data_IF_130142956606
#
_entry.id   IF_130142956606
#
_cell.length_a   1.000
_cell.length_b   1.000
_cell.length_c   1.000
_cell.angle_alpha   90.00
_cell.angle_beta   90.00
_cell.angle_gamma   90.00
#
_symmetry.space_group_name_H-M   'P 1'
#
loop_
_entity.id
_entity.type
_entity.pdbx_description
1 polymer ?
#
# COMPACT_ATOMS: atom_id res chain seq x y z
N UNK A 1 13.51 19.54 -13.14
CA UNK A 1 13.46 18.59 -11.92
C UNK A 1 13.71 17.75 -12.04
N UNK A 2 14.82 17.26 -11.48
CA UNK A 2 15.00 15.83 -11.38
C UNK A 2 14.30 15.07 -10.03
N UNK A 3 13.86 13.70 -10.60
CA UNK A 3 13.46 12.70 -9.80
C UNK A 3 13.95 11.51 -9.61
N UNK A 4 14.65 11.10 -8.45
CA UNK A 4 15.08 9.55 -8.52
C UNK A 4 14.59 8.87 -7.27
N UNK A 5 14.71 7.54 -7.42
CA UNK A 5 14.40 6.55 -6.27
C UNK A 5 14.86 6.26 -5.54
N UNK A 6 14.52 7.08 -4.11
CA UNK A 6 15.55 6.47 -2.73
C UNK A 6 14.92 5.06 -2.40
N UNK A 7 13.71 4.47 -2.62
CA UNK A 7 13.23 2.91 -2.22
C UNK A 7 12.39 3.01 -2.47
N UNK A 8 11.85 1.68 -2.62
CA UNK A 8 10.57 1.34 -2.51
C UNK A 8 8.88 1.92 -1.45
N UNK A 9 9.19 3.33 -0.78
CA UNK A 9 8.49 4.44 -0.12
C UNK A 9 8.65 5.44 -0.39
N UNK A 10 10.05 6.05 -0.60
CA UNK A 10 10.08 7.48 -1.16
C UNK A 10 10.74 7.82 -2.63
N UNK A 11 10.70 8.61 -3.08
CA UNK A 11 11.33 9.29 -3.96
C UNK A 11 12.01 10.67 -3.57
N UNK A 12 13.18 11.25 -4.27
CA UNK A 12 14.13 12.48 -3.94
C UNK A 12 13.44 13.62 -4.81
N UNK A 13 13.12 14.67 -4.73
CA UNK A 13 12.89 15.55 -5.89
C UNK A 13 14.40 16.67 -5.66
N UNK A 14 15.21 16.74 -6.95
CA UNK A 14 16.08 17.98 -7.08
C UNK A 14 15.52 19.08 -7.50
N UNK A 15 14.82 20.19 -7.62
CA UNK A 15 14.96 21.65 -7.90
C UNK A 15 14.75 22.90 -7.17
N UNK A 16 14.52 23.62 -8.32
CA UNK A 16 15.18 24.87 -7.44
C UNK A 16 13.70 25.32 -6.29
N UNK A 17 14.87 26.13 -5.67
CA UNK A 17 13.85 26.81 -3.92
C UNK A 17 12.58 26.95 -4.31
N UNK A 18 12.34 27.57 -6.07
CA UNK A 18 10.75 28.41 -5.47
C UNK A 18 10.07 27.43 -5.92
N UNK A 19 10.37 26.18 -6.75
CA UNK A 19 9.35 25.31 -7.83
C UNK A 19 9.52 24.42 -5.98
N UNK A 20 10.84 24.14 -5.13
CA UNK A 20 10.31 22.82 -3.86
C UNK A 20 9.40 23.82 -2.98
N UNK A 21 8.82 25.44 -3.24
CA UNK A 21 8.01 25.87 -2.07
C UNK A 21 7.07 25.53 -2.61
N UNK A 22 6.15 25.85 -3.89
CA UNK A 22 4.90 25.51 -4.72
C UNK A 22 4.85 23.78 -4.52
N UNK A 23 5.70 22.84 -4.61
CA UNK A 23 5.38 21.70 -4.26
C UNK A 23 5.06 21.22 -3.22
N UNK A 24 5.50 21.86 -2.06
CA UNK A 24 5.53 21.88 -0.40
C UNK A 24 4.24 22.49 0.01
N UNK A 25 3.51 23.31 -1.01
CA UNK A 25 2.04 23.73 -0.82
C UNK A 25 1.29 23.19 -1.40
N UNK A 26 1.24 22.60 -2.69
CA UNK A 26 0.78 21.73 -3.40
C UNK A 26 0.16 20.03 -2.13
N UNK A 27 1.12 19.95 -1.81
CA UNK A 27 1.19 18.47 -1.04
C UNK A 27 1.38 18.81 0.26
N UNK A 28 0.43 19.68 0.70
CA UNK A 28 -0.03 20.43 2.06
C UNK A 28 -1.26 20.68 2.35
N UNK A 29 -1.94 20.07 3.31
CA UNK A 29 -2.98 19.68 3.54
C UNK A 29 -3.70 20.04 5.06
N UNK A 30 -4.83 20.66 5.35
CA UNK A 30 -5.28 20.94 5.99
C UNK A 30 -6.20 20.13 7.20
N UNK A 31 -6.17 19.78 8.67
CA UNK A 31 -6.37 18.77 8.73
C UNK A 31 -7.75 19.01 9.65
N UNK A 32 -9.17 18.54 8.69
CA UNK A 32 -10.05 18.25 9.53
C UNK A 32 -10.57 18.60 10.70
N UNK A 33 -10.81 19.26 11.46
CA UNK A 33 -11.04 19.49 12.98
C UNK A 33 -9.68 19.51 13.87
N UNK A 34 -8.23 20.17 13.33
CA UNK A 34 -7.15 20.22 14.24
C UNK A 34 -7.66 21.06 14.84
N UNK A 35 -8.00 22.40 15.08
CA UNK A 35 -8.47 22.89 16.04
C UNK A 35 -9.10 22.90 17.18
N UNK A 36 -10.03 21.47 17.29
CA UNK A 36 -10.28 20.81 18.18
C UNK A 36 -8.70 19.69 19.22
N UNK A 37 -8.18 19.39 18.29
CA UNK A 37 -6.77 18.76 19.10
C UNK A 37 -6.28 19.70 19.47
N UNK A 38 -5.74 18.91 21.12
CA UNK A 38 -4.41 19.45 21.73
C UNK A 38 -3.36 20.20 21.17
N UNK A 39 -3.17 19.49 20.47
CA UNK A 39 -1.63 19.95 19.69
C UNK A 39 -1.81 21.32 18.90
N UNK A 40 -2.84 21.32 18.84
CA UNK A 40 -3.17 22.77 17.78
C UNK A 40 -3.37 23.61 18.55
N UNK A 41 -4.32 23.83 19.94
CA UNK A 41 -4.98 24.23 21.24
C UNK A 41 -3.77 24.90 21.52
N UNK A 42 -2.08 24.19 21.73
CA UNK A 42 -1.10 24.11 22.73
C UNK A 42 0.27 24.97 21.35
N UNK A 43 -0.60 25.35 20.55
CA UNK A 43 0.87 25.45 19.61
C UNK A 43 1.79 24.98 18.89
N UNK A 44 1.75 23.53 19.23
CA UNK A 44 3.00 22.85 19.02
C UNK A 44 2.52 22.28 17.66
N UNK A 45 1.54 22.54 16.67
CA UNK A 45 1.31 22.31 15.66
C UNK A 45 0.46 23.19 15.34
N UNK A 46 0.37 23.24 13.85
CA UNK A 46 -0.32 24.28 12.64
C UNK A 46 -1.69 23.49 11.95
N UNK A 47 -2.19 22.34 12.61
CA UNK A 47 -3.24 22.24 11.85
C UNK A 47 -2.64 21.09 10.08
N UNK A 48 -1.75 21.55 10.14
CA UNK A 48 -1.29 21.05 8.15
C UNK A 48 -0.44 19.68 8.57
N UNK A 49 -0.51 18.72 7.32
CA UNK A 49 0.12 17.59 6.81
C UNK A 49 0.43 18.31 5.72
N UNK A 50 2.11 18.06 5.59
CA UNK A 50 3.03 18.30 4.82
C UNK A 50 3.91 17.01 4.32
N UNK A 51 3.28 16.69 3.32
CA UNK A 51 4.16 15.33 2.00
C UNK A 51 5.07 15.09 1.23
N UNK A 52 5.40 16.75 1.13
CA UNK A 52 6.90 17.01 0.67
C UNK A 52 7.74 17.29 1.38
N UNK A 53 8.84 17.03 1.97
CA UNK A 53 9.70 17.72 2.35
C UNK A 53 10.91 18.61 2.10
N UNK A 54 10.81 19.84 2.29
CA UNK A 54 11.86 20.78 1.57
C UNK A 54 13.36 20.48 1.96
N UNK A 55 13.31 20.63 3.05
CA UNK A 55 14.80 20.34 3.59
C UNK A 55 15.26 19.38 2.92
N UNK A 56 14.77 18.11 2.40
CA UNK A 56 15.24 16.58 2.16
C UNK A 56 15.21 16.51 0.60
N UNK A 57 13.80 17.12 -0.23
CA UNK A 57 13.36 16.66 -1.20
C UNK A 57 12.33 15.06 -1.39
N UNK A 58 12.18 14.82 -0.05
CA UNK A 58 11.54 13.63 -0.24
C UNK A 58 10.32 13.83 -0.49
N UNK A 59 9.50 12.71 -0.53
CA UNK A 59 7.86 12.74 -0.71
C UNK A 59 7.83 11.18 -1.27
N UNK A 60 6.36 10.47 -1.30
CA UNK A 60 6.36 9.60 -1.14
C UNK A 60 5.92 9.01 -2.38
N UNK A 61 6.67 7.97 -3.16
CA UNK A 61 6.91 7.56 -4.08
C UNK A 61 5.18 7.05 -4.89
N UNK A 62 4.57 6.76 -4.10
CA UNK A 62 3.17 7.06 -4.53
C UNK A 62 2.07 8.00 -5.38
N UNK A 63 3.29 9.29 -4.70
CA UNK A 63 2.20 10.21 -5.26
C UNK A 63 2.80 10.83 -6.54
N UNK A 64 3.92 10.41 -7.25
CA UNK A 64 4.44 10.29 -8.57
C UNK A 64 3.29 10.84 -9.57
N UNK A 65 2.16 10.32 -9.60
CA UNK A 65 1.23 10.98 -10.69
C UNK A 65 0.88 12.21 -10.67
N UNK A 66 0.38 12.48 -9.26
CA UNK A 66 0.24 14.35 -8.79
C UNK A 66 1.43 15.21 -9.05
N UNK A 67 2.54 14.14 -8.69
CA UNK A 67 3.85 15.16 -9.21
C UNK A 67 3.87 15.13 -10.83
N UNK A 68 3.30 14.21 -11.34
CA UNK A 68 3.55 14.86 -12.94
C UNK A 68 2.62 15.53 -13.20
N UNK A 69 1.06 15.52 -12.69
CA UNK A 69 -0.16 16.62 -12.95
C UNK A 69 0.38 17.98 -12.66
N UNK A 70 1.14 17.96 -11.34
CA UNK A 70 1.79 19.37 -10.98
C UNK A 70 2.55 19.69 -12.16
N UNK A 71 3.71 19.20 -12.52
CA UNK A 71 4.67 19.67 -13.39
C UNK A 71 3.71 19.78 -14.49
N UNK A 72 2.87 18.94 -15.27
CA UNK A 72 2.32 19.31 -16.44
C UNK A 72 1.41 20.74 -16.50
N UNK A 73 0.89 21.07 -15.55
CA UNK A 73 0.06 22.54 -15.29
C UNK A 73 0.91 23.25 -14.89
N UNK A 74 2.01 23.73 -14.30
CA UNK A 74 3.26 24.66 -14.37
C UNK A 74 4.38 24.66 -15.06
N UNK A 75 4.07 23.82 -16.01
CA UNK A 75 4.81 23.35 -17.41
C UNK A 75 6.30 23.24 -17.37
N UNK A 76 6.75 22.64 -15.95
CA UNK A 76 7.51 22.11 -15.64
C UNK A 76 8.64 20.95 -16.53
N UNK A 77 9.90 21.07 -17.22
CA UNK A 77 9.59 19.83 -17.50
C UNK A 77 10.71 18.79 -16.59
N UNK A 78 10.63 17.74 -16.59
CA UNK A 78 11.26 16.71 -15.39
C UNK A 78 12.19 15.42 -16.09
N UNK A 79 13.00 14.74 -15.56
CA UNK A 79 13.31 13.64 -15.73
C UNK A 79 13.47 12.10 -14.76
N UNK A 80 13.01 11.12 -15.00
CA UNK A 80 13.03 10.51 -13.81
C UNK A 80 14.26 9.20 -14.00
N UNK A 81 15.13 8.67 -13.01
CA UNK A 81 16.05 8.12 -13.11
C UNK A 81 16.01 6.45 -13.37
N UNK A 82 14.63 6.50 -12.67
CA UNK A 82 13.79 5.05 -12.98
C UNK A 82 12.98 4.42 -13.51
N UNK A 83 12.16 3.46 -13.99
CA UNK A 83 11.12 2.78 -14.73
C UNK A 83 9.70 2.84 -14.11
N UNK A 84 8.44 3.44 -14.72
CA UNK A 84 7.88 3.38 -13.98
C UNK A 84 6.08 2.69 -15.06
N UNK A 85 6.84 2.21 -15.69
CA UNK A 85 5.80 1.75 -16.81
C UNK A 85 5.28 0.28 -16.49
N UNK A 86 3.88 0.32 -16.62
CA UNK A 86 3.61 -1.02 -15.75
C UNK A 86 4.18 -2.24 -16.67
N UNK A 87 4.12 -3.18 -15.69
CA UNK A 87 4.75 -4.86 -16.13
C UNK A 87 4.05 -5.25 -17.43
N UNK A 88 4.29 -5.37 -18.42
CA UNK A 88 3.79 -6.25 -19.48
C UNK A 88 2.86 -7.63 -19.67
N UNK A 89 2.07 -7.71 -18.82
CA UNK A 89 1.88 -8.67 -18.55
C UNK A 89 0.23 -8.75 -19.40
N UNK A 90 -0.04 -9.65 -20.30
CA UNK A 90 -1.07 -10.10 -20.84
C UNK A 90 -2.60 -10.67 -19.73
N UNK A 91 -3.87 -10.33 -19.82
CA UNK A 91 -4.86 -11.21 -19.63
C UNK A 91 -5.01 -12.26 -19.63
N UNK A 92 -4.69 -13.24 -20.24
CA UNK A 92 -4.94 -14.34 -20.70
C UNK A 92 -3.65 -14.97 -19.94
N UNK A 93 -2.20 -14.21 -19.53
CA UNK A 93 -1.45 -14.99 -18.26
C UNK A 93 -2.26 -15.19 -17.25
N UNK A 94 -2.75 -13.95 -16.62
CA UNK A 94 -3.18 -14.26 -15.70
C UNK A 94 -4.90 -15.02 -15.26
N UNK A 95 -5.61 -15.11 -16.18
CA UNK A 95 -6.76 -16.02 -16.47
C UNK A 95 -5.91 -17.42 -16.99
N UNK A 96 -4.94 -17.84 -17.14
CA UNK A 96 -3.94 -18.94 -17.19
C UNK A 96 -3.81 -19.15 -15.48
N UNK A 97 -3.14 -18.10 -15.12
CA UNK A 97 -2.70 -18.80 -13.95
C UNK A 97 -4.10 -18.96 -12.77
N UNK A 98 -4.38 -17.83 -12.82
CA UNK A 98 -5.87 -18.11 -11.62
C UNK A 98 -6.59 -19.69 -12.18
N UNK A 99 -6.57 -19.89 -13.07
CA UNK A 99 -7.13 -21.64 -13.49
C UNK A 99 -6.11 -22.73 -13.15
N UNK A 100 -4.73 -22.44 -12.98
CA UNK A 100 -3.88 -23.05 -12.56
C UNK A 100 -4.38 -23.32 -10.99
N UNK A 101 -4.02 -22.64 -10.42
CA UNK A 101 -4.48 -22.11 -8.68
C UNK A 101 -5.31 -23.31 -8.29
N UNK A 102 -6.50 -23.98 -9.39
CA UNK A 102 -7.67 -24.72 -9.06
C UNK A 102 -8.45 -24.74 -8.19
N UNK A 103 -8.60 -23.04 -7.95
CA UNK A 103 -9.45 -22.63 -6.88
C UNK A 103 -11.12 -23.32 -7.10
N UNK A 104 -11.34 -23.80 -6.39
CA UNK A 104 -12.53 -24.40 -6.15
C UNK A 104 -13.97 -22.91 -6.55
N UNK A 105 -14.01 -22.08 -6.70
CA UNK A 105 -14.77 -21.45 -7.17
C UNK A 105 -14.10 -20.26 -8.24
N UNK A 106 -15.29 -20.31 -8.94
CA UNK A 106 -14.86 -18.96 -10.53
C UNK A 106 -14.36 -18.01 -10.20
N UNK A 107 -13.71 -17.50 -10.46
CA UNK A 107 -13.21 -15.98 -9.78
C UNK A 107 -14.16 -15.10 -11.48
N UNK A 108 -14.74 -14.13 -10.51
CA UNK A 108 -15.38 -13.07 -11.47
C UNK A 108 -14.46 -12.32 -12.42
N UNK A 109 -15.00 -11.80 -13.31
CA UNK A 109 -14.34 -11.00 -14.33
C UNK A 109 -13.46 -9.67 -13.45
N UNK A 110 -14.35 -9.16 -12.40
CA UNK A 110 -13.68 -8.26 -11.85
C UNK A 110 -12.61 -8.13 -10.61
N UNK A 111 -12.61 -9.63 -10.53
CA UNK A 111 -11.52 -10.17 -9.63
C UNK A 111 -10.62 -10.23 -10.29
N UNK A 112 -10.38 -10.93 -11.63
CA UNK A 112 -9.26 -10.88 -12.78
C UNK A 112 -9.08 -10.01 -13.28
N UNK A 113 -9.74 -9.06 -13.30
CA UNK A 113 -9.06 -7.62 -14.00
C UNK A 113 -8.27 -6.54 -12.67
N UNK A 114 -8.94 -6.88 -11.40
CA UNK A 114 -8.32 -6.60 -10.27
C UNK A 114 -6.93 -7.40 -10.07
N UNK A 115 -6.71 -8.33 -9.47
CA UNK A 115 -5.63 -9.10 -9.99
C UNK A 115 -4.38 -8.54 -11.24
N UNK A 116 -5.09 -8.84 -12.70
CA UNK A 116 -3.84 -8.29 -13.45
C UNK A 116 -3.17 -6.65 -13.55
N UNK A 117 -4.57 -6.26 -13.01
CA UNK A 117 -3.86 -4.50 -12.48
C UNK A 117 -2.88 -4.72 -11.27
N UNK A 118 -3.02 -5.05 -10.44
CA UNK A 118 -1.91 -5.27 -9.16
C UNK A 118 -0.93 -5.53 -9.69
N UNK A 119 -0.74 -6.93 -10.30
CA UNK A 119 0.43 -7.37 -10.81
C UNK A 119 1.27 -6.66 -11.95
N UNK A 120 0.30 -5.81 -13.07
CA UNK A 120 0.88 -5.24 -13.98
C UNK A 120 1.42 -3.73 -13.08
N UNK A 121 0.86 -2.84 -12.07
CA UNK A 121 1.08 -2.00 -11.64
C UNK A 121 1.89 -1.82 -10.49
N UNK A 122 2.34 -3.17 -9.57
CA UNK A 122 2.60 -3.14 -8.24
C UNK A 122 2.14 -2.55 -7.75
N UNK A 123 1.30 -1.46 -7.51
CA UNK A 123 0.89 -0.72 -6.59
C UNK A 123 -0.47 -0.30 -6.66
N UNK A 124 -1.90 -0.84 -6.03
CA UNK A 124 -2.83 -0.52 -6.05
C UNK A 124 -3.72 -0.54 -4.89
N UNK A 125 -4.48 0.32 -5.15
CA UNK A 125 -5.86 0.65 -4.06
C UNK A 125 -7.35 0.19 -5.09
N UNK A 126 -7.82 -0.63 -4.54
CA UNK A 126 -9.11 -1.59 -4.87
C UNK A 126 -10.11 -1.35 -4.04
N UNK A 127 -11.16 -0.59 -4.71
CA UNK A 127 -12.46 -0.04 -3.85
C UNK A 127 -13.28 -1.50 -4.54
N UNK A 128 -13.35 -2.36 -3.18
CA UNK A 128 -14.25 -3.34 -3.50
C UNK A 128 -15.76 -3.62 -2.51
N UNK A 129 -16.73 -3.28 -2.90
CA UNK A 129 -17.80 -3.51 -2.09
C UNK A 129 -18.08 -4.55 -1.53
N UNK A 130 -18.94 -4.80 -0.13
CA UNK A 130 -18.60 -5.69 0.96
C UNK A 130 -19.66 -6.97 0.34
N UNK A 131 -18.98 -7.81 0.43
CA UNK A 131 -19.62 -9.78 -0.36
C UNK A 131 -19.00 -9.25 -1.93
N UNK A 132 -18.16 -8.72 -2.27
CA UNK A 132 -17.88 -8.77 -3.18
C UNK A 132 -16.32 -9.90 -3.54
N UNK A 133 -16.02 -10.26 -2.79
CA UNK A 133 -14.94 -11.43 -2.43
C UNK A 133 -13.52 -10.98 -2.37
N UNK A 134 -13.11 -9.92 -1.94
CA UNK A 134 -12.02 -9.39 -0.93
C UNK A 134 -10.62 -10.37 -1.04
N UNK A 135 -11.32 -11.09 -0.16
CA UNK A 135 -10.40 -12.29 -0.11
C UNK A 135 -9.62 -13.39 -1.15
N UNK A 136 -10.59 -13.33 -2.32
CA UNK A 136 -10.13 -13.91 -3.20
C UNK A 136 -9.13 -13.50 -4.37
N UNK A 137 -9.38 -11.78 -4.45
CA UNK A 137 -8.27 -10.93 -4.89
C UNK A 137 -7.15 -10.99 -4.22
N UNK A 138 -7.55 -10.60 -2.83
CA UNK A 138 -6.04 -10.69 -1.75
C UNK A 138 -5.28 -12.48 -2.10
N UNK A 139 -5.97 -13.38 -2.00
CA UNK A 139 -5.34 -14.81 -2.26
C UNK A 139 -4.64 -14.65 -3.97
N UNK A 140 -5.52 -14.57 -4.85
CA UNK A 140 -4.88 -13.96 -5.96
C UNK A 140 -3.47 -13.65 -6.04
N UNK A 141 -3.54 -12.44 -5.52
CA UNK A 141 -2.43 -11.41 -5.61
C UNK A 141 -1.19 -12.14 -4.92
N UNK A 142 -1.62 -12.76 -3.49
CA UNK A 142 -0.44 -13.42 -2.75
C UNK A 142 0.13 -14.18 -3.50
N UNK A 143 -0.82 -15.33 -4.24
CA UNK A 143 0.01 -16.34 -5.41
C UNK A 143 0.56 -15.95 -6.22
N UNK A 144 0.13 -14.59 -6.53
CA UNK A 144 0.78 -13.90 -8.00
C UNK A 144 2.46 -13.37 -7.31
N UNK A 145 2.77 -12.87 -6.58
CA UNK A 145 3.60 -12.70 -5.50
C UNK A 145 4.43 -13.90 -4.94
N UNK A 146 3.85 -15.10 -4.62
CA UNK A 146 4.64 -16.11 -3.97
C UNK A 146 5.06 -16.65 -5.38
N UNK A 147 4.61 -17.08 -6.65
CA UNK A 147 4.88 -16.84 -7.82
C UNK A 147 6.48 -16.60 -8.45
N UNK A 148 6.33 -15.53 -7.73
CA UNK A 148 7.92 -14.21 -7.79
C UNK A 148 8.99 -14.99 -6.57
N UNK A 149 8.48 -15.86 -6.13
CA UNK A 149 9.44 -16.21 -4.38
C UNK A 149 9.77 -14.85 -3.79
N UNK A 150 8.62 -13.84 -3.75
CA UNK A 150 8.16 -13.00 -2.31
C UNK A 150 7.28 -13.68 -1.53
N UNK A 151 8.10 -13.28 -0.50
CA UNK A 151 7.15 -13.30 1.00
C UNK A 151 5.67 -12.07 1.44
N UNK A 152 4.86 -12.48 1.42
CA UNK A 152 3.89 -11.62 1.65
C UNK A 152 3.26 -11.48 3.09
N UNK A 153 3.14 -9.93 3.54
CA UNK A 153 2.65 -9.59 4.78
C UNK A 153 1.50 -9.30 4.18
N UNK A 154 0.32 -10.02 5.01
CA UNK A 154 -1.22 -9.39 4.80
C UNK A 154 -1.49 -8.81 5.96
N UNK A 155 -1.80 -7.57 5.99
CA UNK A 155 -2.11 -6.93 7.78
C UNK A 155 -3.99 -6.26 7.28
N UNK A 156 -4.72 -6.59 8.46
CA UNK A 156 -6.12 -6.79 8.47
C UNK A 156 -6.21 -6.33 9.70
N UNK A 157 -7.66 -5.49 10.45
CA UNK A 157 -7.52 -5.14 11.24
C UNK A 157 -7.96 -5.51 13.03
N UNK A 158 -8.03 -6.89 13.12
CA UNK A 158 -8.69 -7.66 13.96
C UNK A 158 -8.27 -8.86 13.76
N UNK A 159 -7.93 -9.84 14.94
CA UNK A 159 -7.19 -11.11 15.23
C UNK A 159 -8.50 -12.30 14.54
N UNK A 160 -10.24 -11.64 14.35
CA UNK A 160 -10.97 -12.54 14.07
C UNK A 160 -10.81 -12.74 12.24
N UNK A 161 -10.18 -11.59 11.65
CA UNK A 161 -10.04 -11.45 10.27
C UNK A 161 -9.01 -12.18 10.07
N UNK A 162 -7.63 -11.90 10.77
CA UNK A 162 -6.66 -13.05 10.46
C UNK A 162 -7.04 -14.63 10.34
N UNK A 163 -7.88 -15.50 11.72
CA UNK A 163 -8.26 -16.54 11.44
C UNK A 163 -9.32 -16.45 10.05
N UNK A 164 -10.23 -15.65 9.83
CA UNK A 164 -11.23 -15.98 8.40
C UNK A 164 -9.98 -16.14 6.96
N UNK A 165 -9.40 -15.03 7.12
CA UNK A 165 -8.29 -14.62 6.12
C UNK A 165 -7.44 -16.01 5.86
N UNK A 166 -7.39 -16.60 7.03
CA UNK A 166 -6.06 -17.85 6.68
C UNK A 166 -7.02 -19.50 6.45
N UNK A 167 -8.71 -19.48 6.71
CA UNK A 167 -9.20 -20.32 6.59
C UNK A 167 -9.60 -20.02 4.65
N UNK A 168 -10.43 -18.69 4.68
CA UNK A 168 -10.45 -18.71 3.32
C UNK A 168 -8.94 -19.35 2.23
N UNK A 169 -8.23 -19.07 2.91
CA UNK A 169 -6.69 -19.21 1.89
C UNK A 169 -6.55 -20.69 1.90
N UNK A 170 -7.03 -21.75 2.93
CA UNK A 170 -7.22 -23.07 2.94
C UNK A 170 -8.31 -23.57 1.92
N UNK A 171 -9.60 -22.64 2.49
CA UNK A 171 -11.21 -23.29 1.55
C UNK A 171 -10.48 -23.00 -0.14
N UNK A 172 -9.62 -21.83 -0.45
CA UNK A 172 -8.82 -21.53 -1.93
C UNK A 172 -7.94 -22.57 -2.49
N UNK A 173 -7.74 -23.77 -1.47
CA UNK A 173 -6.28 -24.80 -1.76
C UNK A 173 -4.96 -24.56 -1.49
N UNK A 174 -4.63 -23.39 -0.83
CA UNK A 174 -3.42 -23.28 -0.39
C UNK A 174 -3.05 -24.26 0.91
N UNK A 175 -1.87 -24.71 1.23
CA UNK A 175 -1.41 -25.63 2.39
C UNK A 175 -1.26 -24.27 3.46
N UNK A 176 -1.63 -25.08 4.12
CA UNK A 176 -1.50 -24.68 5.97
C UNK A 176 0.24 -24.56 6.38
N UNK A 177 1.31 -25.04 5.46
CA UNK A 177 2.59 -25.19 5.99
C UNK A 177 3.09 -23.51 5.23
N UNK A 178 2.52 -22.77 4.08
CA UNK A 178 2.76 -21.56 3.60
C UNK A 178 2.24 -21.03 4.58
N UNK A 179 1.33 -20.57 5.09
CA UNK A 179 0.96 -19.74 6.26
C UNK A 179 1.23 -19.57 7.78
N UNK A 180 1.56 -18.24 7.54
CA UNK A 180 1.44 -18.11 9.32
C UNK A 180 1.00 -17.05 9.88
N UNK A 181 0.13 -17.10 10.73
CA UNK A 181 -0.70 -16.26 11.76
C UNK A 181 0.30 -15.46 12.80
N UNK A 182 0.38 -14.04 12.92
CA UNK A 182 1.39 -13.61 14.10
C UNK A 182 0.21 -12.01 14.47
N UNK A 183 0.07 -13.07 15.95
CA UNK A 183 -0.63 -11.70 16.38
C UNK A 183 -0.58 -12.37 18.42
N UNK A 184 -0.88 -12.00 19.07
CA UNK A 184 -1.09 -11.84 20.56
C UNK A 184 -0.71 -13.60 20.56
N UNK A 185 0.29 -14.26 21.81
CA UNK A 185 0.17 -15.33 21.64
C UNK A 185 0.84 -16.38 19.89
N UNK A 186 0.85 -16.05 19.66
CA UNK A 186 1.85 -16.21 18.66
C UNK A 186 3.03 -15.81 18.37
N UNK A 187 4.39 -16.74 17.83
CA UNK A 187 5.44 -16.54 16.93
C UNK A 187 5.58 -15.28 16.30
N UNK A 188 6.44 -14.64 16.94
CA UNK A 188 6.12 -13.52 15.70
C UNK A 188 8.05 -13.80 14.71
N UNK A 189 8.54 -14.86 15.08
CA UNK A 189 9.46 -14.82 14.20
C UNK A 189 9.01 -15.32 12.69
N UNK A 190 9.10 -14.90 11.67
CA UNK A 190 8.99 -15.22 10.00
C UNK A 190 9.51 -16.48 9.74
N UNK A 191 8.91 -17.52 9.47
CA UNK A 191 9.04 -18.89 9.02
C UNK A 191 8.48 -19.45 7.29
N UNK A 192 7.48 -18.70 7.47
CA UNK A 192 6.69 -19.09 6.19
C UNK A 192 6.62 -17.81 4.97
N UNK A 193 5.88 -18.36 4.01
CA UNK A 193 6.13 -17.16 2.96
C UNK A 193 4.77 -15.82 2.94
N UNK A 194 3.91 -16.29 3.65
CA UNK A 194 2.52 -15.96 4.16
C UNK A 194 2.33 -15.82 5.43
N UNK A 195 2.52 -14.18 5.69
CA UNK A 195 2.38 -13.64 7.08
C UNK A 195 0.62 -13.05 6.95
N UNK A 196 0.13 -13.27 7.75
CA UNK A 196 -0.87 -12.92 8.13
C UNK A 196 -1.50 -11.84 9.30
N UNK A 197 -1.21 -10.89 9.63
CA UNK A 197 -1.55 -10.07 11.15
C UNK A 197 -1.88 -9.07 11.52
N UNK A 198 -2.37 -8.52 12.66
CA UNK A 198 -3.01 -6.98 12.93
C UNK A 198 -1.97 -6.23 12.57
N UNK A 199 -1.83 -5.26 12.21
CA UNK A 199 -0.80 -3.73 12.26
C UNK A 199 -0.19 -3.94 13.94
N UNK A 200 -1.27 -4.12 14.48
CA UNK A 200 -1.14 -3.59 16.55
C UNK A 200 0.39 -4.51 16.86
N UNK A 201 0.29 -5.88 16.15
CA UNK A 201 0.95 -6.41 16.54
C UNK A 201 2.48 -6.60 16.15
N UNK A 202 2.49 -5.82 15.14
CA UNK A 202 4.03 -5.65 14.14
C UNK A 202 4.46 -3.88 14.39
N UNK A 203 3.57 -2.88 14.66
CA UNK A 203 3.98 -1.76 14.20
C UNK A 203 5.32 -1.35 15.36
N UNK A 204 5.73 -1.95 16.16
CA UNK A 204 6.85 -1.77 17.51
C UNK A 204 7.93 -2.49 16.75
N UNK A 205 8.04 -3.39 15.91
CA UNK A 205 9.02 -3.89 14.84
C UNK A 205 9.53 -3.39 14.36
N UNK A 206 11.32 -3.59 14.71
CA UNK A 206 12.44 -2.54 13.72
C UNK A 206 12.35 -3.03 12.40
N UNK A 207 12.55 -1.90 11.59
CA UNK A 207 12.77 -1.78 10.28
C UNK A 207 13.30 -3.04 9.20
N UNK A 208 14.32 -3.71 10.09
CA UNK A 208 14.94 -4.94 9.62
C UNK A 208 14.03 -6.06 9.71
N UNK A 209 12.89 -5.92 10.39
CA UNK A 209 11.92 -7.06 10.24
C UNK A 209 11.49 -7.31 8.87
N UNK A 210 10.95 -6.14 8.92
CA UNK A 210 10.08 -6.02 7.65
C UNK A 210 10.92 -5.54 6.05
N UNK A 211 12.15 -6.61 5.97
CA UNK A 211 12.97 -5.98 5.10
C UNK A 211 12.63 -7.54 3.95
N UNK A 212 12.52 -8.69 4.72
CA UNK A 212 12.11 -9.61 4.37
C UNK A 212 11.00 -10.01 3.32
N UNK A 213 9.97 -8.93 3.36
CA UNK A 213 9.02 -9.05 2.31
C UNK A 213 8.61 -7.97 1.40
N UNK A 214 8.45 -8.82 0.02
CA UNK A 214 8.38 -8.38 -1.10
C UNK A 214 7.11 -7.85 -1.51
N UNK A 215 6.11 -8.13 -0.76
CA UNK A 215 4.47 -7.97 -0.90
C UNK A 215 3.82 -7.47 0.37
N UNK A 216 3.54 -6.59 0.55
CA UNK A 216 2.18 -5.80 1.27
C UNK A 216 0.77 -5.83 1.10
N UNK A 217 -0.01 -6.61 1.88
CA UNK A 217 -1.81 -6.13 1.24
C UNK A 217 -2.31 -5.52 2.45
N UNK A 218 -2.93 -4.61 2.34
CA UNK A 218 -3.89 -4.54 3.46
C UNK A 218 -5.23 -4.03 3.39
N UNK A 219 -6.05 -4.98 4.12
CA UNK A 219 -7.29 -5.04 3.85
C UNK A 219 -7.89 -3.69 5.00
N UNK A 220 -8.97 -3.44 4.35
CA UNK A 220 -9.61 -2.26 5.42
C UNK A 220 -8.55 -0.84 4.89
N UNK A 221 -7.86 -1.12 3.71
CA UNK A 221 -7.30 0.00 3.93
C UNK A 221 -7.90 1.67 3.62
N UNK A 222 -9.35 1.76 4.74
CA UNK A 222 -9.57 3.34 4.94
C UNK A 222 -8.97 3.42 6.45
N UNK A 223 -8.57 2.59 6.73
CA UNK A 223 -8.09 2.54 8.43
C UNK A 223 -6.43 2.80 8.20
N UNK A 224 -5.90 3.18 6.89
CA UNK A 224 -4.17 3.12 7.13
C UNK A 224 -4.03 4.98 7.42
N UNK A 225 -5.18 5.42 8.09
CA UNK A 225 -4.78 6.70 8.71
C UNK A 225 -3.75 6.78 9.56
N UNK A 226 -3.83 5.97 10.43
CA UNK A 226 -3.20 4.76 12.13
C UNK A 226 -2.03 5.25 11.81
N UNK A 227 -1.24 6.08 12.79
CA UNK A 227 0.27 6.15 13.16
C UNK A 227 0.62 4.98 13.11
N UNK A 228 0.11 4.06 13.65
CA UNK A 228 1.26 2.40 13.86
C UNK A 228 0.95 1.81 12.29
N UNK A 229 0.04 1.96 11.65
CA UNK A 229 -0.35 1.63 10.01
C UNK A 229 0.77 1.86 9.09
N UNK A 230 0.92 3.59 9.25
CA UNK A 230 1.80 4.22 8.43
C UNK A 230 3.15 3.72 8.91
N UNK A 231 3.39 3.70 10.29
CA UNK A 231 4.50 3.68 10.38
C UNK A 231 5.29 2.20 9.74
N UNK A 232 4.46 0.74 10.04
CA UNK A 232 4.77 -0.34 8.82
C UNK A 232 4.88 0.28 7.86
N UNK A 233 4.29 0.65 6.91
CA UNK A 233 4.52 0.98 5.37
C UNK A 233 5.51 1.62 4.78
N UNK A 234 5.72 2.51 5.96
CA UNK A 234 7.20 3.24 5.89
C UNK A 234 8.42 2.19 6.29
N UNK A 235 8.84 1.57 7.28
CA UNK A 235 9.11 0.27 7.12
C UNK A 235 9.82 -0.80 6.43
N UNK A 236 8.32 -0.89 5.37
CA UNK A 236 8.55 -1.90 4.26
C UNK A 236 9.35 -1.41 2.92
N UNK A 237 10.16 -0.42 3.20
CA UNK A 237 11.39 -0.09 2.32
C UNK A 237 12.05 -0.64 0.87
N UNK A 238 11.59 -1.69 1.13
CA UNK A 238 12.29 -3.14 -0.04
C UNK A 238 10.80 -3.25 -0.77
N UNK A 239 9.80 -3.36 0.11
CA UNK A 239 8.36 -3.88 -0.54
C UNK A 239 8.47 -3.46 -2.02
N UNK A 240 8.09 -4.12 -2.78
CA UNK A 240 7.94 -3.24 -4.60
C UNK A 240 6.19 -3.69 -4.89
N UNK A 241 5.82 -5.05 -4.34
CA UNK A 241 4.18 -4.87 -4.85
C UNK A 241 3.30 -4.93 -3.34
N UNK A 242 2.43 -3.76 -3.51
CA UNK A 242 1.90 -2.89 -2.39
C UNK A 242 0.33 -2.58 -2.75
N UNK A 243 -0.45 -3.42 -2.01
CA UNK A 243 -1.96 -3.35 -2.56
C UNK A 243 -2.84 -3.02 -1.26
N UNK A 244 -3.82 -2.37 -1.50
CA UNK A 244 -4.88 -2.23 -0.23
C UNK A 244 -6.19 -2.57 -0.68
N UNK A 245 -6.85 -2.94 -0.18
CA UNK A 245 -8.86 -3.26 -0.39
C UNK A 245 -9.66 -2.66 0.36
N UNK A 246 -10.38 -2.27 0.18
CA UNK A 246 -11.33 -1.01 1.19
C UNK A 246 -12.55 -1.65 0.56
N UNK A 247 -14.08 -1.77 1.24
CA UNK A 247 -15.40 -1.66 0.87
C UNK A 247 -15.68 -0.16 0.55
N UNK A 248 -15.29 0.53 1.32
CA UNK A 248 -15.90 1.74 1.51
C UNK A 248 -14.75 3.25 1.18
N UNK A 249 -15.23 4.04 0.02
CA UNK A 249 -13.74 4.98 -0.16
C UNK A 249 -14.87 5.90 0.90
N UNK A 250 -13.91 6.23 2.14
CA UNK A 250 -14.73 7.12 2.70
C UNK A 250 -14.28 8.80 2.08
N UNK A 251 -15.77 9.40 1.45
CA UNK A 251 -15.45 10.44 0.69
C UNK A 251 -15.14 11.53 1.25
N UNK A 252 -15.55 11.75 2.43
CA UNK A 252 -15.34 13.11 3.58
C UNK A 252 -13.68 13.26 3.77
N UNK A 253 -12.82 12.26 3.74
CA UNK A 253 -11.01 11.91 3.52
C UNK A 253 -11.08 12.09 1.87
N UNK A 254 -11.41 12.29 0.97
CA UNK A 254 -10.84 12.59 -0.20
C UNK A 254 -9.78 13.66 -0.18
N UNK A 255 -10.03 14.71 0.34
CA UNK A 255 -9.35 16.09 0.30
C UNK A 255 -7.80 15.78 1.18
N UNK A 256 -7.86 14.75 2.15
CA UNK A 256 -7.04 14.80 2.94
C UNK A 256 -6.25 13.40 2.70
N UNK A 257 -7.26 12.24 2.14
CA UNK A 257 -6.55 10.94 2.74
C UNK A 257 -6.42 10.49 0.99
N UNK A 258 -6.53 11.11 0.27
CA UNK A 258 -6.43 10.47 -1.26
C UNK A 258 -5.36 10.78 -1.38
N UNK A 259 -4.04 11.62 -1.36
CA UNK A 259 -2.76 11.72 -1.89
C UNK A 259 -1.84 10.61 -0.90
N UNK A 260 -2.39 10.47 0.68
CA UNK A 260 -1.88 10.02 1.16
C UNK A 260 -2.05 8.17 1.22
N UNK A 261 -3.11 7.76 0.87
CA UNK A 261 -3.92 6.66 0.76
C UNK A 261 -3.24 5.92 -0.29
N UNK A 262 -2.88 6.82 -1.49
CA UNK A 262 -2.75 6.22 -3.11
C UNK A 262 -0.96 6.51 -2.79
N UNK A 263 -0.61 6.61 -1.64
CA UNK A 263 0.85 7.14 -1.94
C UNK A 263 1.54 6.20 -0.51
N UNK A 264 0.55 5.70 0.05
CA UNK A 264 0.87 4.32 1.02
C UNK A 264 0.33 3.20 0.67
N UNK A 265 -0.18 2.61 -0.35
CA UNK A 265 0.24 2.12 -0.71
C UNK A 265 0.74 1.62 -2.62
#
# INVERSE_FOLDING_TARGET
>A
MKIEKKNEVYIRIETEPHIARELSEYFTFEVPGARFMPSYRNKVWDGKIRLFSVATGQIYLGLLPYIREFCKRNDIRYELDFNTRPEDIDESTIKSFIKHLKIPYKARDYQISSILSGARKCRSLFVCPTASGKSLIIYGLTRWCHSKNLKTLILVPTTSLVEQMSSDFLDYGWLESYIQKVYSGHSKKIEKDVVISTWQSLHKFPKKYFEQFGCVIGDEAHLFKAKSLTSIMTKLHLCKYRFGLTGTLDLSLIHISEPTRRAII
#
